data_IF_145516183041
#
_entry.id   IF_145516183041
#
_cell.length_a   1.000
_cell.length_b   1.000
_cell.length_c   1.000
_cell.angle_alpha   90.00
_cell.angle_beta   90.00
_cell.angle_gamma   90.00
#
_symmetry.space_group_name_H-M   'P 1'
#
loop_
_entity.id
_entity.type
_entity.pdbx_description
1 polymer ?
#
# COMPACT_ATOMS: atom_id res chain seq x y z
N UNK A 1 9.17 13.81 13.54
CA UNK A 1 8.82 13.14 12.51
C UNK A 1 9.49 12.00 12.66
N UNK A 2 8.87 10.72 11.89
CA UNK A 2 9.51 9.71 11.15
C UNK A 2 10.16 9.86 10.31
N UNK A 3 11.22 8.86 10.43
CA UNK A 3 12.05 8.71 9.25
C UNK A 3 12.41 6.97 9.12
N UNK A 4 12.52 6.66 7.70
CA UNK A 4 12.49 5.52 7.60
C UNK A 4 13.64 5.62 6.16
N UNK A 5 14.69 4.40 6.25
CA UNK A 5 15.45 4.24 5.22
C UNK A 5 14.79 3.16 4.20
N UNK A 6 14.72 4.21 2.70
CA UNK A 6 13.83 3.68 1.85
C UNK A 6 14.93 2.81 0.61
N UNK A 7 14.06 1.19 0.58
CA UNK A 7 15.46 0.41 0.25
C UNK A 7 16.02 -0.37 0.78
N UNK A 8 15.63 -1.98 0.83
CA UNK A 8 17.14 -2.50 1.03
C UNK A 8 17.46 -3.09 -0.32
N UNK A 9 17.50 -2.11 -1.04
CA UNK A 9 17.89 -2.31 -2.03
C UNK A 9 19.00 -1.63 -3.16
N UNK A 10 19.67 -0.83 -3.96
CA UNK A 10 19.88 -0.14 -5.07
C UNK A 10 18.90 0.52 -5.21
N UNK A 11 19.08 1.70 -5.23
CA UNK A 11 18.63 2.73 -6.10
C UNK A 11 19.15 2.79 -7.39
N UNK A 12 18.38 3.40 -8.58
CA UNK A 12 18.59 3.57 -9.96
C UNK A 12 20.08 4.08 -9.86
N UNK A 13 20.53 5.27 -9.41
CA UNK A 13 21.73 5.96 -9.00
C UNK A 13 22.60 5.13 -8.60
N UNK A 14 22.80 3.96 -7.88
CA UNK A 14 23.56 3.10 -7.13
C UNK A 14 23.64 3.64 -5.35
N UNK A 15 23.13 4.32 -5.31
CA UNK A 15 22.43 4.77 -4.01
C UNK A 15 22.11 3.83 -3.12
N UNK A 16 22.62 3.52 -1.80
CA UNK A 16 22.03 2.78 -0.44
C UNK A 16 21.34 3.62 0.52
N UNK A 17 19.92 3.34 0.62
CA UNK A 17 19.65 3.68 1.99
C UNK A 17 18.87 4.94 2.31
N UNK A 18 18.87 5.63 1.35
CA UNK A 18 18.68 7.19 1.56
C UNK A 18 17.32 7.15 2.80
N UNK A 19 17.93 8.20 3.77
CA UNK A 19 16.84 8.34 4.61
C UNK A 19 15.60 9.42 4.60
N UNK A 20 14.69 9.26 4.40
CA UNK A 20 13.43 9.94 3.93
C UNK A 20 12.33 9.93 5.03
N UNK A 21 11.19 11.52 5.17
CA UNK A 21 10.65 11.77 6.02
C UNK A 21 9.34 10.83 5.50
N UNK A 22 8.82 9.74 6.70
CA UNK A 22 7.75 9.16 6.64
C UNK A 22 6.66 10.51 6.54
N UNK A 23 5.76 11.00 5.50
CA UNK A 23 4.57 12.01 5.67
C UNK A 23 3.37 11.58 4.77
N UNK A 24 3.47 9.98 4.06
CA UNK A 24 2.22 10.05 3.12
C UNK A 24 1.37 8.77 4.08
N UNK A 25 -0.06 9.07 4.11
CA UNK A 25 -0.84 8.14 4.43
C UNK A 25 -1.51 8.81 6.14
N UNK A 26 -2.34 8.30 6.40
CA UNK A 26 -3.06 9.04 7.94
C UNK A 26 -2.20 8.69 9.40
N UNK A 27 -1.49 7.06 8.87
CA UNK A 27 -0.70 7.21 9.84
C UNK A 27 1.11 7.22 9.61
N UNK A 28 1.22 8.52 9.20
CA UNK A 28 2.71 8.60 8.76
C UNK A 28 3.54 7.17 8.43
N UNK A 29 3.54 6.35 7.83
CA UNK A 29 4.09 5.02 7.22
C UNK A 29 4.60 5.19 6.29
N UNK A 30 4.66 6.27 5.08
CA UNK A 30 5.10 5.51 3.81
C UNK A 30 5.89 6.75 3.40
N UNK A 31 6.95 6.85 2.76
CA UNK A 31 7.97 7.75 2.50
C UNK A 31 7.98 8.48 1.52
N UNK A 32 7.41 7.57 0.57
CA UNK A 32 6.95 8.10 -0.70
C UNK A 32 5.21 7.59 -1.26
N UNK A 33 4.82 8.45 -2.40
CA UNK A 33 3.80 7.79 -2.95
C UNK A 33 3.30 6.77 -3.24
N UNK A 34 4.62 6.57 -4.01
CA UNK A 34 4.94 4.76 -4.69
C UNK A 34 4.66 3.93 -3.64
N UNK A 35 5.09 4.05 -2.41
CA UNK A 35 5.49 3.51 -1.31
C UNK A 35 4.01 2.61 -0.97
N UNK A 36 2.87 3.64 -1.09
CA UNK A 36 1.23 3.12 -0.77
C UNK A 36 0.47 1.88 -1.73
N UNK A 37 0.77 1.94 -2.99
CA UNK A 37 0.68 1.05 -3.49
C UNK A 37 1.44 -0.33 -3.88
N UNK A 38 2.80 0.30 -3.78
CA UNK A 38 3.89 -0.75 -3.96
C UNK A 38 4.37 -1.77 -2.61
N UNK A 39 4.37 -1.13 -1.58
CA UNK A 39 4.71 -2.16 -0.59
C UNK A 39 3.33 -3.12 0.22
N UNK A 40 1.96 -2.32 -0.64
CA UNK A 40 1.39 -3.08 0.12
C UNK A 40 0.59 -4.34 -0.29
N UNK A 41 1.35 -4.06 -1.89
CA UNK A 41 1.12 -5.59 -2.97
C UNK A 41 2.03 -6.08 -2.48
N UNK A 42 3.49 -5.78 -2.11
CA UNK A 42 4.64 -6.62 -1.81
C UNK A 42 4.69 -7.07 -0.58
N UNK A 43 4.86 -6.44 0.70
CA UNK A 43 5.14 -6.48 1.64
C UNK A 43 3.56 -6.48 3.25
N UNK A 44 2.59 -6.08 2.44
CA UNK A 44 1.65 -5.67 3.44
C UNK A 44 0.74 -7.32 3.51
N UNK A 45 -0.28 -7.29 4.40
CA UNK A 45 -1.02 -8.49 4.74
C UNK A 45 -2.06 -9.11 3.46
N UNK A 46 -1.66 -7.99 2.52
CA UNK A 46 -2.70 -8.23 1.22
C UNK A 46 -1.63 -9.38 0.19
N UNK A 47 -0.10 -9.19 0.19
CA UNK A 47 0.76 -9.55 -0.30
C UNK A 47 0.39 -10.24 -1.82
N UNK A 48 -0.38 -9.79 -2.52
CA UNK A 48 -1.29 -10.26 -3.76
C UNK A 48 -0.13 -10.65 -4.97
N UNK A 49 1.04 -9.96 -4.78
CA UNK A 49 2.16 -10.69 -5.88
C UNK A 49 2.84 -12.15 -5.33
N UNK A 50 2.21 -12.59 -4.51
CA UNK A 50 3.47 -13.47 -3.76
C UNK A 50 2.36 -14.80 -3.44
N UNK A 51 2.47 -15.57 -4.02
CA UNK A 51 2.06 -17.27 -3.93
C UNK A 51 2.85 -18.00 -2.29
N UNK A 52 3.49 -17.24 -1.96
CA UNK A 52 3.83 -17.73 -0.53
C UNK A 52 3.45 -16.83 0.58
N UNK A 53 2.04 -15.95 0.21
CA UNK A 53 1.59 -15.39 1.22
C UNK A 53 1.88 -15.73 2.83
N UNK A 54 2.11 -15.48 3.98
CA UNK A 54 2.04 -15.74 5.40
C UNK A 54 0.62 -15.95 5.47
N UNK A 55 0.60 -16.73 6.81
CA UNK A 55 -1.15 -16.34 6.95
C UNK A 55 -1.38 -15.19 7.55
N UNK A 56 -2.60 -15.29 7.66
CA UNK A 56 -3.21 -13.39 8.63
C UNK A 56 -2.70 -13.72 9.53
N UNK A 57 -2.08 -12.42 10.08
CA UNK A 57 -1.50 -12.00 11.16
C UNK A 57 -2.52 -12.73 12.65
N UNK A 58 -2.81 -13.52 12.96
CA UNK A 58 -3.48 -14.05 13.82
C UNK A 58 -3.06 -14.65 15.09
N UNK A 59 -3.61 -14.70 16.23
CA UNK A 59 -3.32 -15.10 17.55
C UNK A 59 -3.66 -16.22 17.56
N UNK A 60 -3.18 -16.96 18.58
CA UNK A 60 -3.88 -18.87 19.05
C UNK A 60 -5.03 -18.12 19.87
N UNK A 61 -5.05 -17.02 20.55
CA UNK A 61 -6.20 -16.72 21.38
C UNK A 61 -7.48 -16.22 20.03
N UNK A 62 -7.17 -15.87 19.32
CA UNK A 62 -8.34 -15.50 18.33
C UNK A 62 -8.36 -16.81 17.14
N UNK A 63 -7.42 -17.28 16.90
CA UNK A 63 -8.17 -18.62 16.63
C UNK A 63 -9.06 -19.34 17.02
N UNK A 64 -8.87 -19.70 18.44
CA UNK A 64 -9.73 -20.39 19.63
C UNK A 64 -10.86 -20.17 19.35
N UNK A 65 -10.77 -18.80 19.88
CA UNK A 65 -12.63 -17.98 19.66
C UNK A 65 -13.12 -17.75 18.83
N UNK A 66 -12.88 -17.81 17.43
CA UNK A 66 -13.26 -17.88 16.05
C UNK A 66 -13.70 -19.38 16.19
N UNK A 67 -12.90 -20.62 16.48
CA UNK A 67 -13.40 -21.98 16.39
C UNK A 67 -14.50 -21.93 17.37
N UNK A 68 -14.51 -21.44 18.34
CA UNK A 68 -15.66 -21.61 19.56
C UNK A 68 -17.02 -21.11 19.15
N UNK A 69 -16.92 -19.93 18.25
CA UNK A 69 -17.90 -19.05 17.58
C UNK A 69 -18.82 -19.85 16.61
N UNK A 70 -20.33 -19.90 17.21
CA UNK A 70 -21.58 -20.82 16.89
C UNK A 70 -21.62 -20.47 15.56
N UNK A 71 -21.77 -19.01 15.87
CA UNK A 71 -21.94 -17.95 14.25
C UNK A 71 -21.18 -18.37 13.19
N UNK A 72 -20.03 -18.37 13.41
CA UNK A 72 -18.55 -18.62 12.06
C UNK A 72 -19.40 -20.02 11.60
N UNK A 73 -19.76 -21.11 12.42
CA UNK A 73 -19.50 -22.36 12.46
C UNK A 73 -20.70 -22.60 11.57
N UNK A 74 -21.94 -22.27 11.70
CA UNK A 74 -22.90 -21.82 11.06
C UNK A 74 -22.82 -21.60 9.91
N UNK A 75 -21.97 -19.88 9.54
CA UNK A 75 -22.04 -19.44 8.40
C UNK A 75 -21.33 -20.48 7.62
N UNK A 76 -19.89 -21.18 8.00
CA UNK A 76 -19.34 -22.30 7.37
C UNK A 76 -20.37 -23.32 6.90
N UNK A 77 -21.04 -23.70 7.55
CA UNK A 77 -21.88 -25.08 6.76
C UNK A 77 -22.57 -24.57 5.98
N UNK A 78 -23.69 -23.62 6.00
CA UNK A 78 -24.10 -22.90 4.54
C UNK A 78 -23.15 -22.70 3.16
N UNK A 79 -21.96 -23.08 3.76
CA UNK A 79 -21.44 -22.65 2.74
C UNK A 79 -20.18 -23.69 1.94
N UNK A 80 -20.93 -25.07 1.27
CA UNK A 80 -19.86 -26.13 1.28
C UNK A 80 -18.66 -25.62 0.35
N UNK A 81 -18.47 -24.23 -0.52
CA UNK A 81 -17.06 -23.97 -1.08
C UNK A 81 -16.41 -23.50 -0.07
N UNK A 82 -16.33 -23.39 0.80
CA UNK A 82 -15.56 -22.30 2.12
C UNK A 82 -14.32 -23.47 2.38
N UNK A 83 -13.08 -23.02 2.57
CA UNK A 83 -11.64 -24.12 2.62
C UNK A 83 -11.92 -24.34 4.27
N UNK A 84 -13.18 -23.67 5.02
CA UNK A 84 -12.82 -24.41 6.59
C UNK A 84 -14.57 -25.57 6.67
N UNK A 85 -15.00 -25.36 5.13
CA UNK A 85 -16.04 -26.67 5.66
C UNK A 85 -15.96 -28.17 5.47
N UNK A 86 -16.55 -28.39 6.53
CA UNK A 86 -16.21 -29.84 7.03
C UNK A 86 -17.55 -30.54 7.35
N UNK A 87 -18.30 -31.60 7.74
CA UNK A 87 -19.59 -32.57 7.75
C UNK A 87 -19.64 -32.33 9.08
N UNK A 88 -19.05 -32.43 10.34
CA UNK A 88 -19.69 -31.39 11.66
C UNK A 88 -18.85 -30.83 12.06
N UNK A 89 -19.67 -29.89 13.45
CA UNK A 89 -19.55 -28.54 13.91
C UNK A 89 -17.78 -28.91 14.23
N UNK A 90 -17.63 -29.93 14.85
CA UNK A 90 -16.54 -29.89 15.41
C UNK A 90 -15.03 -29.83 14.80
N UNK A 91 -15.28 -30.70 13.58
CA UNK A 91 -14.43 -31.04 12.32
C UNK A 91 -14.18 -29.12 11.69
N UNK A 92 -15.23 -28.53 11.65
CA UNK A 92 -15.37 -27.12 11.56
C UNK A 92 -14.64 -26.41 12.18
N UNK A 93 -14.56 -26.62 13.83
CA UNK A 93 -14.05 -25.95 14.75
C UNK A 93 -12.63 -25.85 14.70
N UNK A 94 -11.84 -27.63 14.13
CA UNK A 94 -10.51 -27.93 14.28
C UNK A 94 -10.26 -27.48 13.22
N UNK A 95 -10.89 -27.24 11.81
CA UNK A 95 -10.45 -26.62 10.85
C UNK A 95 -10.07 -25.18 10.86
N UNK A 96 -11.39 -24.46 11.27
CA UNK A 96 -10.79 -22.74 11.82
C UNK A 96 -9.74 -22.56 12.67
N UNK A 97 -9.76 -23.27 13.59
CA UNK A 97 -8.72 -23.19 14.43
C UNK A 97 -7.39 -23.45 13.82
N UNK A 98 -6.85 -24.52 13.25
CA UNK A 98 -6.01 -24.98 12.64
C UNK A 98 -5.53 -24.10 11.87
N UNK A 99 -5.99 -23.42 10.57
CA UNK A 99 -6.01 -22.88 9.78
C UNK A 99 -5.82 -21.38 9.81
N UNK A 100 -6.33 -20.89 11.14
CA UNK A 100 -6.11 -19.47 11.72
C UNK A 100 -5.75 -19.28 12.53
N UNK A 101 -4.69 -20.45 13.23
CA UNK A 101 -3.33 -20.30 13.67
C UNK A 101 -2.66 -19.66 13.54
N UNK A 102 -1.27 -19.11 14.15
CA UNK A 102 0.19 -18.60 13.58
C UNK A 102 0.95 -19.49 13.16
N UNK A 103 1.30 -19.20 12.05
CA UNK A 103 2.31 -20.16 11.00
C UNK A 103 3.38 -19.99 11.60
N UNK A 104 4.47 -20.46 12.34
CA UNK A 104 6.15 -20.27 12.27
C UNK A 104 6.70 -20.68 11.07
N UNK A 105 6.56 -21.23 10.43
CA UNK A 105 6.92 -21.30 8.68
C UNK A 105 5.98 -21.14 8.07
N UNK A 106 6.24 -20.32 7.69
CA UNK A 106 5.24 -19.11 6.71
C UNK A 106 4.92 -20.10 5.20
N UNK A 107 5.97 -21.01 4.84
CA UNK A 107 5.80 -22.41 3.65
C UNK A 107 5.12 -23.31 4.33
N UNK A 108 4.48 -23.83 5.54
CA UNK A 108 4.20 -24.70 5.95
C UNK A 108 3.04 -24.45 5.83
N UNK A 109 2.10 -23.95 5.14
CA UNK A 109 0.74 -24.22 4.42
C UNK A 109 0.34 -24.35 3.20
N UNK A 110 -0.76 -25.09 3.42
CA UNK A 110 -1.37 -25.83 2.09
C UNK A 110 -2.08 -24.98 1.34
N UNK A 111 -1.69 -23.61 1.29
CA UNK A 111 -2.16 -22.21 0.48
C UNK A 111 -1.41 -21.88 -0.04
N UNK A 112 0.28 -22.44 -0.06
CA UNK A 112 1.39 -21.85 -0.38
C UNK A 112 1.14 -21.65 -2.08
N UNK A 113 0.65 -22.93 -2.58
CA UNK A 113 0.78 -23.03 -4.05
C UNK A 113 -0.72 -22.32 -5.11
N UNK A 114 -0.99 -21.46 -4.27
CA UNK A 114 -1.99 -20.70 -4.96
C UNK A 114 -1.22 -19.93 -5.92
N UNK A 115 -1.55 -19.60 -7.37
CA UNK A 115 -1.28 -18.81 -8.21
C UNK A 115 -1.37 -17.18 -7.43
N UNK A 116 -0.71 -16.61 -7.43
CA UNK A 116 -0.83 -15.13 -7.43
C UNK A 116 -1.72 -14.41 -8.15
N UNK A 117 -2.22 -13.49 -6.93
CA UNK A 117 -3.48 -12.87 -7.75
C UNK A 117 -3.47 -11.95 -8.49
N UNK A 118 -2.16 -11.78 -8.51
CA UNK A 118 -1.37 -10.58 -9.38
C UNK A 118 -0.20 -10.80 -9.55
N UNK A 119 -0.21 -11.38 -10.96
CA UNK A 119 0.86 -11.56 -12.12
C UNK A 119 1.71 -9.87 -11.87
N UNK A 120 3.03 -10.92 -11.75
CA UNK A 120 4.27 -9.56 -11.92
C UNK A 120 4.19 -8.50 -13.24
N UNK A 121 3.33 -8.94 -14.71
CA UNK A 121 3.03 -8.11 -15.33
C UNK A 121 2.05 -7.18 -14.91
N UNK A 122 0.71 -7.62 -14.59
CA UNK A 122 -0.63 -6.90 -13.80
C UNK A 122 0.07 -5.86 -12.81
N UNK A 123 1.00 -6.66 -12.12
CA UNK A 123 2.18 -5.69 -10.75
C UNK A 123 2.54 -4.11 -11.55
N UNK A 124 3.35 -4.23 -12.88
CA UNK A 124 3.88 -3.03 -13.65
C UNK A 124 2.80 -2.74 -13.99
N UNK A 125 1.94 -2.88 -15.08
CA UNK A 125 0.91 -2.43 -15.28
C UNK A 125 0.11 -1.33 -14.18
N UNK A 126 0.09 -2.18 -12.93
CA UNK A 126 -0.57 -1.80 -12.00
C UNK A 126 0.46 -0.49 -11.63
N UNK A 127 1.89 -0.52 -11.61
CA UNK A 127 2.78 0.53 -10.99
C UNK A 127 2.86 1.57 -11.88
N UNK A 128 2.77 1.44 -13.76
CA UNK A 128 2.97 2.65 -14.51
C UNK A 128 1.57 3.27 -14.40
N UNK A 129 0.84 2.79 -14.27
CA UNK A 129 -0.69 3.31 -14.32
C UNK A 129 -0.69 4.77 -13.28
N UNK A 130 0.12 3.79 -11.67
CA UNK A 130 -0.18 4.51 -10.33
C UNK A 130 1.04 6.12 -10.49
N UNK A 131 2.27 5.39 -11.47
CA UNK A 131 2.90 6.60 -11.71
C UNK A 131 2.41 7.46 -12.56
N UNK A 132 1.63 7.13 -12.96
CA UNK A 132 0.77 8.24 -14.41
C UNK A 132 -0.17 8.94 -13.84
N UNK A 133 -0.48 8.52 -12.98
CA UNK A 133 -1.43 9.41 -12.11
C UNK A 133 -1.14 10.93 -12.28
N UNK A 134 -1.66 11.98 -12.46
CA UNK A 134 -1.39 13.18 -12.70
C UNK A 134 -2.11 14.34 -11.91
N UNK A 135 -1.76 15.15 -11.15
CA UNK A 135 -2.68 15.96 -10.34
C UNK A 135 -3.31 17.14 -11.42
N UNK A 136 -4.69 17.24 -11.42
CA UNK A 136 -5.71 17.32 -11.95
C UNK A 136 -5.29 19.07 -12.55
N UNK A 137 -5.28 19.51 -13.73
CA UNK A 137 -5.08 20.99 -14.52
C UNK A 137 -5.89 21.85 -13.53
N UNK A 138 -5.57 22.83 -13.02
CA UNK A 138 -6.33 24.11 -13.02
C UNK A 138 -6.99 24.53 -14.37
N UNK A 139 -8.63 25.16 -13.73
CA UNK A 139 -9.34 25.53 -14.46
C UNK A 139 -9.64 27.14 -14.69
N UNK A 140 -9.36 27.45 -15.50
CA UNK A 140 -10.27 29.33 -15.55
C UNK A 140 -9.14 29.96 -15.20
N UNK A 141 -7.50 29.20 -15.96
CA UNK A 141 -6.71 30.09 -15.43
C UNK A 141 -6.59 31.91 -15.71
N UNK A 142 -7.09 32.22 -16.60
CA UNK A 142 -7.34 33.39 -17.05
C UNK A 142 -8.43 34.25 -17.05
N UNK A 143 -9.18 33.58 -15.80
CA UNK A 143 -10.25 34.14 -15.54
C UNK A 143 -9.40 35.13 -14.45
N UNK A 144 -10.09 36.70 -14.39
CA UNK A 144 -9.96 37.57 -12.88
C UNK A 144 -9.82 37.67 -11.53
N UNK A 145 -11.37 36.86 -11.46
CA UNK A 145 -11.56 36.38 -10.08
C UNK A 145 -10.71 34.72 -9.85
N UNK A 146 -10.10 34.43 -10.67
CA UNK A 146 -9.07 33.21 -10.15
C UNK A 146 -7.87 33.41 -9.87
N UNK A 147 -7.24 34.67 -10.45
CA UNK A 147 -6.33 35.21 -10.43
C UNK A 147 -6.67 35.76 -8.82
N UNK A 148 -7.39 36.84 -8.77
CA UNK A 148 -7.62 38.12 -7.48
C UNK A 148 -7.77 36.87 -6.51
N UNK A 149 -8.44 35.16 -6.47
CA UNK A 149 -8.69 34.48 -5.63
C UNK A 149 -7.39 33.75 -5.19
N UNK A 150 -6.40 33.81 -6.40
CA UNK A 150 -4.97 33.36 -6.08
C UNK A 150 -4.07 33.86 -4.64
N UNK A 151 -4.16 35.67 -5.72
CA UNK A 151 -3.61 35.99 -4.78
C UNK A 151 -4.14 36.70 -3.17
N UNK A 152 -5.39 36.70 -2.85
CA UNK A 152 -5.87 36.55 -1.76
C UNK A 152 -5.73 35.36 -0.61
N UNK A 153 -5.14 33.91 -1.80
CA UNK A 153 -4.77 32.76 -1.09
C UNK A 153 -3.93 32.79 -0.18
N UNK A 154 -2.59 33.78 -1.18
CA UNK A 154 -1.21 33.65 -0.89
C UNK A 154 -1.35 34.71 0.39
N UNK A 155 -2.10 36.13 0.27
CA UNK A 155 -2.00 37.09 1.32
C UNK A 155 -2.26 36.96 2.73
N UNK A 156 -3.36 36.20 2.68
CA UNK A 156 -3.84 35.15 3.97
C UNK A 156 -3.36 34.10 4.43
N UNK A 157 -1.94 33.79 4.24
CA UNK A 157 -1.49 32.67 4.65
C UNK A 157 -1.81 31.58 4.32
N UNK A 158 -2.92 31.13 3.65
CA UNK A 158 -3.43 29.63 3.29
C UNK A 158 -2.15 28.95 2.64
N UNK A 159 -1.45 29.28 2.29
CA UNK A 159 -0.88 29.09 1.05
C UNK A 159 0.86 28.21 2.31
N UNK A 160 0.93 28.48 3.12
CA UNK A 160 1.67 27.94 4.24
C UNK A 160 1.08 26.40 4.99
N UNK A 161 0.57 26.25 4.80
CA UNK A 161 -0.22 24.38 4.95
C UNK A 161 -0.58 23.89 3.50
N UNK A 162 -1.03 25.02 2.48
CA UNK A 162 -1.33 24.51 1.13
C UNK A 162 -0.30 25.24 0.42
N UNK A 163 0.48 24.65 0.39
CA UNK A 163 2.07 24.78 -0.26
C UNK A 163 1.39 24.29 -1.63
N UNK A 164 1.45 25.76 -2.65
CA UNK A 164 1.15 25.63 -3.93
C UNK A 164 1.80 25.00 -5.01
N UNK A 165 3.04 25.05 -4.74
CA UNK A 165 3.88 23.93 -5.59
C UNK A 165 5.13 23.25 -4.75
N UNK A 166 5.36 21.93 -5.61
CA UNK A 166 6.50 20.98 -5.60
C UNK A 166 7.47 20.90 -7.06
N UNK A 167 8.82 20.57 -6.60
CA UNK A 167 9.10 20.29 -7.60
C UNK A 167 9.67 18.25 -7.53
N UNK A 168 9.17 17.42 -8.33
CA UNK A 168 9.59 15.98 -7.85
C UNK A 168 10.91 16.20 -7.73
N UNK A 169 11.58 14.89 -7.18
CA UNK A 169 13.39 14.35 -7.10
C UNK A 169 13.51 13.97 -8.27
N UNK A 170 14.78 13.28 -8.13
CA UNK A 170 15.37 12.82 -9.24
C UNK A 170 14.63 11.56 -9.58
N UNK A 171 13.75 11.24 -9.02
CA UNK A 171 13.08 10.05 -9.30
C UNK A 171 13.76 8.48 -9.38
N UNK A 172 15.00 8.54 -8.64
CA UNK A 172 15.82 7.55 -8.90
C UNK A 172 14.87 6.40 -7.41
N UNK A 173 14.13 6.24 -7.85
CA UNK A 173 13.53 5.36 -6.94
C UNK A 173 14.15 3.74 -7.20
N UNK A 174 14.27 2.80 -6.31
CA UNK A 174 13.89 1.09 -6.51
C UNK A 174 13.02 0.62 -7.22
N UNK A 175 13.23 -0.62 -8.12
CA UNK A 175 12.51 -1.27 -8.51
C UNK A 175 12.53 -2.49 -7.78
N UNK A 176 10.99 -3.51 -7.62
CA UNK A 176 10.59 -4.33 -7.06
C UNK A 176 11.63 -5.55 -7.80
N UNK A 177 12.19 -6.43 -6.98
CA UNK A 177 12.90 -7.33 -7.78
C UNK A 177 11.84 -7.94 -8.84
N UNK A 178 10.93 -8.68 -8.74
CA UNK A 178 9.53 -9.03 -8.85
C UNK A 178 9.51 -8.35 -10.88
N UNK A 179 9.93 -7.28 -10.84
CA UNK A 179 9.62 -6.63 -12.14
C UNK A 179 11.13 -5.85 -12.61
N UNK A 180 12.12 -6.26 -11.96
CA UNK A 180 13.16 -5.65 -11.88
C UNK A 180 14.27 -5.54 -13.57
N UNK A 181 13.66 -6.46 -14.38
CA UNK A 181 13.43 -6.18 -15.66
C UNK A 181 13.21 -5.50 -16.41
N UNK A 182 11.79 -4.65 -16.53
CA UNK A 182 10.89 -3.51 -16.24
C UNK A 182 11.58 -2.48 -16.20
N UNK A 183 11.36 -1.44 -16.95
CA UNK A 183 11.27 -0.44 -17.22
C UNK A 183 9.78 0.82 -16.90
N UNK A 184 10.01 1.09 -15.13
CA UNK A 184 9.26 1.68 -14.78
C UNK A 184 9.44 3.37 -14.94
N UNK A 185 8.49 4.10 -15.94
CA UNK A 185 8.38 5.87 -16.72
C UNK A 185 9.02 6.07 -15.18
N UNK A 186 9.93 6.98 -15.81
CA UNK A 186 10.38 8.17 -14.50
C UNK A 186 10.08 9.89 -14.94
N UNK A 187 9.82 10.57 -13.71
CA UNK A 187 8.90 11.94 -13.98
C UNK A 187 9.74 12.68 -13.08
N UNK A 188 11.27 12.70 -13.24
CA UNK A 188 12.32 13.35 -12.64
C UNK A 188 12.14 14.96 -12.54
N UNK A 189 12.42 15.62 -11.48
CA UNK A 189 12.28 17.42 -11.85
C UNK A 189 11.37 18.38 -12.18
N UNK A 190 9.83 17.41 -12.27
CA UNK A 190 8.87 18.08 -12.42
C UNK A 190 8.16 19.06 -12.03
N UNK A 191 7.42 20.03 -12.13
CA UNK A 191 6.79 21.02 -11.20
C UNK A 191 5.12 20.86 -11.38
N UNK A 192 4.65 20.00 -9.98
CA UNK A 192 3.42 20.17 -9.41
C UNK A 192 2.54 20.95 -8.70
N UNK A 193 1.41 21.33 -8.78
CA UNK A 193 1.18 21.86 -8.10
C UNK A 193 -0.04 21.61 -7.31
N UNK A 194 0.08 20.68 -5.69
CA UNK A 194 -0.90 19.49 -5.00
C UNK A 194 -1.85 20.50 -4.23
N UNK A 195 -1.68 21.96 -4.29
CA UNK A 195 -2.16 22.56 -3.20
C UNK A 195 -1.91 22.18 -1.85
N UNK A 196 -1.06 21.04 -1.36
CA UNK A 196 -0.71 20.68 -0.05
C UNK A 196 1.10 20.51 0.50
N UNK A 197 1.31 20.57 1.72
CA UNK A 197 2.70 20.65 2.24
C UNK A 197 2.62 18.96 2.62
N UNK A 198 2.15 17.71 2.19
CA UNK A 198 1.52 16.46 2.18
C UNK A 198 1.77 16.39 3.49
N UNK A 199 1.54 17.28 4.77
CA UNK A 199 2.13 16.96 6.06
C UNK A 199 0.41 16.83 7.16
N UNK A 200 0.46 16.07 8.15
CA UNK A 200 -0.11 16.56 9.01
C UNK A 200 -0.22 17.58 10.09
N UNK A 201 -0.96 18.35 10.41
CA UNK A 201 -1.17 19.22 11.76
C UNK A 201 -2.19 19.12 12.20
N UNK A 202 -1.91 19.45 13.26
CA UNK A 202 -2.82 19.70 14.70
C UNK A 202 -3.63 20.79 14.94
N UNK A 203 -4.99 21.19 14.41
CA UNK A 203 -5.76 21.78 14.10
C UNK A 203 -6.14 22.62 15.97
#
# INVERSE_FOLDING_TARGET
WYTATIGAGKHADGEEGKKMIKRFTYALTRATLQDGPGANAIWNITNVTRPDRPKLYTTNAWAAAMAADKEVIEKIKKDPTSPFWASSDDEIATKVENLLKPSTNQFDNEWHNFEPEMSADKFYDFMVWHRGLAIPRARNLNDARVQQGKKVFNEIGCASCHRPSWKTGSDNYWTPNMIADKKLPRYANQTIYPYSDMMQHKL
#
